data_IF_893277639447
#
_entry.id   IF_893277639447
#
_cell.length_a   1.000
_cell.length_b   1.000
_cell.length_c   1.000
_cell.angle_alpha   90.00
_cell.angle_beta   90.00
_cell.angle_gamma   90.00
#
_symmetry.space_group_name_H-M   'P 1'
#
loop_
_entity.id
_entity.type
_entity.pdbx_description
1 polymer ?
#
# COMPACT_ATOMS: atom_id res chain seq x y z
N UNK A 1 25.34 11.34 -82.62
CA UNK A 1 26.09 10.29 -82.57
C UNK A 1 27.17 9.60 -82.24
N UNK A 2 26.48 8.35 -81.36
CA UNK A 2 27.42 7.51 -79.84
C UNK A 2 26.63 7.65 -78.97
N UNK A 3 25.79 6.48 -78.85
CA UNK A 3 25.20 6.18 -77.83
C UNK A 3 26.30 4.87 -76.89
N UNK A 4 26.34 4.87 -75.77
CA UNK A 4 27.12 3.61 -75.20
C UNK A 4 25.78 3.78 -73.70
N UNK A 5 24.50 2.90 -73.64
CA UNK A 5 23.75 2.23 -72.57
C UNK A 5 24.72 2.03 -71.69
N UNK A 6 24.59 1.79 -70.59
CA UNK A 6 24.81 1.20 -68.97
C UNK A 6 23.13 1.02 -68.43
N UNK A 7 22.41 -0.10 -68.91
CA UNK A 7 21.31 -0.74 -68.10
C UNK A 7 21.66 -0.88 -66.79
N UNK A 8 21.67 0.06 -65.95
CA UNK A 8 21.35 -0.64 -64.58
C UNK A 8 19.39 -1.07 -63.99
N UNK A 9 19.21 -2.25 -64.22
CA UNK A 9 18.12 -3.05 -63.89
C UNK A 9 18.12 -2.38 -62.24
N UNK A 10 16.89 -1.56 -62.19
CA UNK A 10 16.11 -1.45 -60.72
C UNK A 10 14.88 -2.48 -60.72
N UNK A 11 15.19 -3.35 -59.42
CA UNK A 11 13.92 -4.14 -59.45
C UNK A 11 13.03 -3.40 -58.37
N UNK A 12 12.08 -3.09 -58.75
CA UNK A 12 10.74 -2.70 -57.81
C UNK A 12 10.20 -3.25 -57.08
N UNK A 13 11.44 -3.94 -55.55
CA UNK A 13 10.28 -4.60 -54.55
C UNK A 13 9.38 -3.36 -54.35
N UNK A 14 7.89 -4.01 -54.64
CA UNK A 14 6.92 -3.28 -52.97
C UNK A 14 6.93 -3.91 -52.30
N UNK A 15 7.11 -3.50 -50.88
CA UNK A 15 7.49 -3.69 -49.54
C UNK A 15 5.91 -4.27 -49.31
N UNK A 16 5.14 -5.05 -49.30
CA UNK A 16 3.91 -5.64 -48.37
C UNK A 16 4.02 -4.87 -46.43
N UNK A 17 3.01 -4.08 -46.51
CA UNK A 17 3.07 -3.36 -45.22
C UNK A 17 2.53 -4.37 -44.19
N UNK A 18 3.14 -5.00 -43.24
CA UNK A 18 2.97 -5.81 -42.66
C UNK A 18 2.08 -4.58 -41.12
N UNK A 19 1.02 -4.65 -40.85
CA UNK A 19 0.60 -3.37 -40.04
C UNK A 19 0.77 -4.39 -38.37
N UNK A 20 1.70 -3.79 -37.81
CA UNK A 20 1.59 -4.37 -36.10
C UNK A 20 0.69 -3.66 -35.44
N UNK A 21 0.27 -4.61 -34.54
CA UNK A 21 -0.90 -4.59 -34.00
C UNK A 21 -0.44 -3.46 -32.64
N UNK A 22 -1.47 -2.42 -32.91
CA UNK A 22 -1.33 -0.82 -31.97
C UNK A 22 -1.22 -1.45 -30.54
N UNK A 23 0.15 -0.52 -30.01
CA UNK A 23 0.57 -0.77 -28.76
C UNK A 23 -0.42 -0.08 -27.43
N UNK A 24 -1.63 -0.73 -27.02
CA UNK A 24 -1.97 -0.47 -25.84
C UNK A 24 -1.40 0.41 -25.06
N UNK A 25 -1.57 1.90 -24.56
CA UNK A 25 -0.68 2.01 -23.33
C UNK A 25 -1.61 1.83 -22.31
N UNK A 26 -0.60 1.68 -21.19
CA UNK A 26 -1.02 1.13 -19.91
C UNK A 26 -2.41 2.21 -19.17
N UNK A 27 -2.36 3.66 -19.80
CA UNK A 27 -3.35 4.77 -19.88
C UNK A 27 -4.71 4.78 -20.85
N UNK A 28 -5.06 3.66 -21.78
CA UNK A 28 -5.57 3.60 -22.83
C UNK A 28 -6.55 2.54 -22.12
N UNK A 29 -6.27 2.10 -20.90
CA UNK A 29 -7.09 0.45 -20.93
C UNK A 29 -8.24 1.09 -19.97
N UNK A 30 -9.23 1.41 -20.25
CA UNK A 30 -10.76 1.92 -19.65
C UNK A 30 -11.19 1.39 -17.89
N UNK A 31 -10.34 -0.01 -17.92
CA UNK A 31 -10.34 -0.79 -16.96
C UNK A 31 -10.03 -0.57 -15.79
N UNK A 32 -9.51 0.66 -15.40
CA UNK A 32 -9.32 1.50 -13.78
C UNK A 32 -10.55 1.69 -13.27
N UNK A 33 -10.77 0.78 -12.32
CA UNK A 33 -11.63 0.99 -11.50
C UNK A 33 -10.76 2.15 -10.58
N UNK A 34 -11.63 3.13 -10.60
CA UNK A 34 -10.92 4.56 -10.14
C UNK A 34 -10.46 4.59 -8.74
N UNK A 35 -9.36 4.42 -8.25
CA UNK A 35 -8.82 3.73 -7.19
C UNK A 35 -9.23 5.15 -6.92
N UNK A 36 -10.16 5.41 -5.44
CA UNK A 36 -10.32 6.56 -4.59
C UNK A 36 -9.12 6.72 -3.90
N UNK A 37 -8.77 8.04 -3.68
CA UNK A 37 -7.81 7.97 -2.47
C UNK A 37 -8.11 8.18 -1.27
N UNK A 38 -9.87 7.96 -0.85
CA UNK A 38 -10.47 8.17 0.16
C UNK A 38 -10.75 6.56 0.86
N UNK A 39 -10.42 5.73 -0.21
CA UNK A 39 -10.59 4.23 0.32
C UNK A 39 -9.41 3.53 0.86
N UNK A 40 -8.52 4.85 1.12
CA UNK A 40 -6.91 4.35 1.31
C UNK A 40 -6.78 4.88 2.47
N UNK A 41 -7.58 6.00 3.06
CA UNK A 41 -7.51 7.08 4.56
C UNK A 41 -9.07 7.04 5.14
N UNK A 42 -8.74 6.58 6.59
CA UNK A 42 -9.33 6.79 7.67
C UNK A 42 -9.51 8.04 8.01
N UNK A 43 -10.34 9.03 7.62
CA UNK A 43 -10.06 10.02 8.79
C UNK A 43 -11.99 10.57 9.67
N UNK A 44 -11.51 11.13 10.95
CA UNK A 44 -12.68 11.29 11.64
C UNK A 44 -13.56 10.43 12.15
N UNK A 45 -12.95 9.10 12.49
CA UNK A 45 -14.30 8.32 12.32
C UNK A 45 -14.24 8.26 13.80
N UNK A 46 -15.58 7.75 14.62
CA UNK A 46 -15.90 7.80 15.78
C UNK A 46 -16.55 6.86 16.48
N UNK A 47 -16.32 6.06 17.38
CA UNK A 47 -17.50 5.04 17.76
C UNK A 47 -17.70 3.15 16.36
N UNK A 48 -16.55 3.73 15.52
CA UNK A 48 -17.04 3.13 14.45
C UNK A 48 -16.03 1.72 14.00
N UNK A 49 -16.29 0.61 13.43
CA UNK A 49 -15.92 -0.57 13.23
C UNK A 49 -15.78 -0.55 11.23
N UNK A 50 -14.41 -0.91 11.45
CA UNK A 50 -14.00 -1.18 10.06
C UNK A 50 -13.28 -1.53 9.09
N UNK A 51 -13.58 -2.49 8.27
CA UNK A 51 -13.03 -3.74 7.62
C UNK A 51 -12.49 -3.28 6.07
N UNK A 52 -11.66 -3.90 5.70
CA UNK A 52 -10.73 -3.87 4.38
C UNK A 52 -10.39 -5.45 4.44
N UNK A 53 -11.04 -5.65 3.20
CA UNK A 53 -11.02 -7.18 2.87
C UNK A 53 -9.62 -7.35 1.74
N UNK A 54 -9.01 -8.64 1.97
CA UNK A 54 -8.22 -9.37 1.00
C UNK A 54 -7.94 -8.37 -0.75
N UNK A 55 -7.18 -7.44 -1.29
CA UNK A 55 -7.12 -7.27 -2.25
C UNK A 55 -7.83 -5.69 -2.34
N UNK A 56 -8.07 -5.11 -1.52
CA UNK A 56 -8.87 -3.83 -1.25
C UNK A 56 -8.05 -2.62 -0.96
N UNK A 57 -6.79 -3.05 -0.66
CA UNK A 57 -5.53 -2.00 -0.67
C UNK A 57 -4.23 -2.28 -1.48
N UNK A 58 -4.33 -3.76 -1.76
CA UNK A 58 -2.99 -4.21 -2.96
C UNK A 58 -1.87 -3.52 -2.55
N UNK A 59 -1.35 -3.87 -1.58
CA UNK A 59 0.27 -3.01 -1.12
C UNK A 59 0.29 -1.47 -1.15
N UNK A 60 -0.57 -1.27 -1.50
CA UNK A 60 -0.69 0.79 -1.67
C UNK A 60 -0.76 1.08 -0.27
N UNK A 61 -0.53 2.46 -0.06
CA UNK A 61 -0.43 3.09 1.52
C UNK A 61 -1.44 3.06 2.24
N UNK A 62 -1.73 3.09 3.38
CA UNK A 62 -2.77 2.94 4.12
C UNK A 62 -2.58 4.38 5.70
N UNK A 63 -3.72 5.11 5.50
CA UNK A 63 -3.08 6.39 6.55
C UNK A 63 -4.65 6.10 7.08
N UNK A 64 -4.63 5.95 9.17
CA UNK A 64 -5.53 6.20 10.08
C UNK A 64 -5.67 7.26 10.34
N UNK A 65 -6.24 8.26 10.70
CA UNK A 65 -5.95 9.29 11.25
C UNK A 65 -6.75 9.98 11.90
N UNK A 66 -6.83 10.93 13.29
CA UNK A 66 -7.82 11.36 13.72
C UNK A 66 -9.48 10.64 13.83
N UNK A 67 -8.66 9.22 14.85
CA UNK A 67 -10.16 8.46 15.13
C UNK A 67 -10.21 8.16 16.57
N UNK A 68 -11.49 8.04 17.21
CA UNK A 68 -11.89 7.85 18.47
C UNK A 68 -12.30 6.51 18.44
N UNK A 69 -12.11 5.81 19.65
CA UNK A 69 -12.70 4.47 19.81
C UNK A 69 -13.52 3.51 18.66
N UNK A 70 -12.18 3.66 17.73
CA UNK A 70 -13.32 2.78 16.47
C UNK A 70 -12.24 1.16 16.44
N UNK A 71 -12.40 0.46 15.78
CA UNK A 71 -11.95 -0.43 16.01
C UNK A 71 -11.54 -0.92 13.93
N UNK A 72 -10.35 -1.45 13.76
CA UNK A 72 -10.00 -1.06 12.62
C UNK A 72 -9.08 -2.28 12.19
N UNK A 73 -10.03 -3.40 11.09
CA UNK A 73 -9.71 -4.42 10.60
C UNK A 73 -8.76 -4.34 9.37
N UNK A 74 -7.72 -4.66 8.88
CA UNK A 74 -7.21 -4.86 7.50
C UNK A 74 -6.32 -6.21 7.33
N UNK A 75 -7.10 -6.63 6.49
CA UNK A 75 -7.09 -7.96 5.86
C UNK A 75 -6.16 -7.81 4.69
N UNK A 76 -5.52 -7.43 4.66
CA UNK A 76 -4.80 -7.18 3.23
C UNK A 76 -3.16 -6.54 3.27
N UNK A 77 -2.40 -7.41 2.48
CA UNK A 77 -0.83 -6.28 2.21
C UNK A 77 -1.09 -4.81 1.90
N UNK A 78 0.07 -3.94 2.67
CA UNK A 78 0.40 -2.82 2.53
C UNK A 78 1.26 -2.45 2.24
N UNK A 79 1.58 -1.26 1.87
CA UNK A 79 2.70 -0.90 1.34
C UNK A 79 3.60 -0.29 2.91
N UNK A 80 2.83 1.16 3.25
CA UNK A 80 3.11 2.04 4.27
C UNK A 80 1.93 2.09 4.99
N UNK A 81 2.08 1.63 6.84
CA UNK A 81 1.19 2.38 7.35
C UNK A 81 0.87 3.22 8.03
N UNK A 82 0.54 4.79 8.09
CA UNK A 82 0.46 5.70 8.98
C UNK A 82 -0.97 5.43 9.95
N UNK A 83 -0.14 5.97 10.96
CA UNK A 83 -1.15 6.40 12.17
C UNK A 83 -1.19 7.73 12.92
N UNK A 84 -2.18 8.26 13.10
CA UNK A 84 -1.65 9.57 13.56
C UNK A 84 -3.29 10.13 14.22
N UNK A 85 -3.19 10.55 15.61
CA UNK A 85 -4.30 11.28 16.26
C UNK A 85 -5.32 10.26 16.63
N UNK A 86 -5.00 9.00 17.10
CA UNK A 86 -5.98 8.04 17.41
C UNK A 86 -5.98 8.14 19.17
N UNK A 87 -7.36 7.83 19.49
CA UNK A 87 -7.28 7.60 20.75
C UNK A 87 -8.41 6.30 20.99
N UNK A 88 -8.05 5.57 21.85
CA UNK A 88 -8.47 4.24 22.47
C UNK A 88 -9.11 3.74 21.03
N UNK A 89 -8.66 3.32 20.06
CA UNK A 89 -8.40 1.80 18.83
C UNK A 89 -7.65 1.00 19.05
N UNK A 90 -8.67 -0.17 18.05
CA UNK A 90 -7.62 -1.21 17.93
C UNK A 90 -7.59 -1.40 16.28
N UNK A 91 -6.73 -1.99 16.14
CA UNK A 91 -6.17 -1.86 15.25
C UNK A 91 -5.37 -2.85 14.98
N UNK A 92 -5.49 -3.74 13.98
CA UNK A 92 -5.09 -4.98 13.49
C UNK A 92 -5.37 -5.04 11.24
N UNK A 93 -3.73 -5.09 11.81
CA UNK A 93 -3.48 -4.82 10.18
C UNK A 93 -2.19 -6.15 9.68
N UNK A 94 -2.58 -6.61 8.64
CA UNK A 94 -1.79 -7.87 7.33
C UNK A 94 -0.71 -7.60 7.53
N UNK A 95 0.34 -8.17 6.89
CA UNK A 95 1.71 -7.89 6.64
C UNK A 95 1.72 -6.40 6.11
N UNK A 96 3.18 -5.38 6.60
CA UNK A 96 3.27 -4.46 6.17
C UNK A 96 4.69 -4.83 5.56
N UNK A 97 4.55 -4.95 3.78
CA UNK A 97 6.24 -4.43 3.30
C UNK A 97 7.31 -3.53 4.02
N UNK A 98 6.86 -2.36 4.31
CA UNK A 98 7.03 -1.22 4.25
C UNK A 98 7.33 -1.08 5.77
N UNK A 99 7.02 0.53 6.32
CA UNK A 99 7.34 0.68 7.57
C UNK A 99 5.93 0.87 8.04
N UNK A 100 5.64 1.05 9.69
CA UNK A 100 4.33 1.57 10.24
C UNK A 100 4.79 2.48 10.88
N UNK A 101 4.53 3.54 10.44
CA UNK A 101 4.35 4.72 12.02
C UNK A 101 3.53 4.78 12.86
N UNK A 102 3.42 5.22 14.19
CA UNK A 102 2.51 5.87 14.90
C UNK A 102 2.99 7.57 15.63
N UNK A 103 2.05 7.99 15.51
CA UNK A 103 1.98 9.45 15.80
C UNK A 103 1.18 10.13 16.66
N UNK A 104 1.57 10.68 18.06
CA UNK A 104 0.56 11.22 18.54
C UNK A 104 -1.09 10.82 19.07
N UNK A 105 -0.48 9.38 19.39
CA UNK A 105 -1.69 8.78 19.55
C UNK A 105 -1.66 8.30 21.26
N UNK A 106 -3.42 7.73 21.42
CA UNK A 106 -2.94 7.74 23.14
C UNK A 106 -3.86 6.04 23.19
N UNK A 107 -3.97 5.21 24.13
CA UNK A 107 -4.50 4.16 24.53
C UNK A 107 -5.22 3.36 23.45
N UNK A 108 -3.87 3.26 22.64
CA UNK A 108 -4.63 2.46 21.67
C UNK A 108 -3.67 0.54 20.92
N UNK A 109 -3.97 -0.08 21.13
CA UNK A 109 -3.72 -1.10 21.05
C UNK A 109 -3.44 -1.68 19.36
N UNK A 110 -2.17 -2.22 18.66
CA UNK A 110 -2.19 -2.71 17.80
C UNK A 110 -1.60 -3.99 18.00
N UNK A 111 -1.61 -4.67 15.82
CA UNK A 111 -0.89 -6.22 16.13
C UNK A 111 -1.34 -6.24 14.80
N UNK A 112 0.23 -6.51 14.22
CA UNK A 112 0.77 -6.39 12.68
C UNK A 112 1.93 -7.38 12.74
N UNK A 113 2.74 -7.49 11.40
CA UNK A 113 3.94 -7.69 10.96
C UNK A 113 4.15 -6.42 10.27
N UNK A 114 5.10 -5.84 10.55
CA UNK A 114 6.39 -5.20 9.27
C UNK A 114 7.71 -4.92 9.35
N UNK A 115 8.08 -4.33 8.21
CA UNK A 115 9.44 -4.28 8.10
C UNK A 115 10.33 -3.94 9.06
N UNK A 116 9.83 -1.80 9.48
CA UNK A 116 10.09 -1.63 10.23
C UNK A 116 9.10 -0.72 11.28
N UNK A 117 9.36 -0.63 12.06
CA UNK A 117 8.26 0.15 13.41
C UNK A 117 8.84 1.02 13.98
N UNK A 118 8.05 2.74 14.01
CA UNK A 118 8.43 3.57 14.52
C UNK A 118 7.37 4.34 15.14
N UNK A 119 7.89 4.87 16.49
CA UNK A 119 6.38 5.52 17.31
C UNK A 119 7.24 6.86 18.03
N UNK A 120 6.30 7.98 17.76
CA UNK A 120 6.48 9.67 17.97
C UNK A 120 5.51 9.44 19.06
N UNK A 121 5.64 10.60 19.87
CA UNK A 121 4.35 11.24 20.96
C UNK A 121 3.32 10.60 21.03
N UNK A 122 3.70 9.13 21.33
CA UNK A 122 2.61 8.33 21.94
C UNK A 122 2.57 8.23 23.36
N UNK A 123 0.96 7.46 24.05
CA UNK A 123 1.34 6.96 25.25
C UNK A 123 0.19 5.93 25.78
N UNK A 124 0.28 5.09 25.81
CA UNK A 124 -0.55 3.70 26.43
C UNK A 124 -0.90 2.86 25.80
N UNK A 125 0.75 2.76 24.93
CA UNK A 125 0.22 1.74 23.40
C UNK A 125 0.89 0.17 24.15
N UNK A 126 -0.41 -0.69 23.54
CA UNK A 126 -0.03 -2.26 23.67
C UNK A 126 -0.02 -2.41 21.98
N UNK A 127 1.08 -3.02 22.04
CA UNK A 127 2.01 -3.41 20.43
C UNK A 127 2.25 -4.55 20.42
N UNK A 128 1.20 -5.96 19.31
CA UNK A 128 1.74 -7.41 19.24
C UNK A 128 2.45 -7.13 18.03
N UNK A 129 3.67 -7.52 18.28
CA UNK A 129 4.55 -7.63 16.88
C UNK A 129 5.51 -8.07 16.53
N UNK A 130 5.62 -8.55 15.02
CA UNK A 130 6.83 -8.66 14.48
C UNK A 130 7.35 -8.35 13.62
N UNK A 131 8.23 -7.56 13.69
CA UNK A 131 9.12 -6.85 12.97
C UNK A 131 10.57 -7.39 12.77
N UNK A 132 11.10 -7.02 11.16
CA UNK A 132 12.05 -7.10 10.62
C UNK A 132 13.42 -6.68 11.05
N UNK A 133 13.79 -5.46 11.64
CA UNK A 133 13.79 -4.71 11.73
C UNK A 133 14.13 -4.19 13.36
N UNK A 134 14.56 -4.10 14.54
CA UNK A 134 14.60 -3.04 15.38
C UNK A 134 13.72 -2.08 15.59
N UNK A 135 12.78 -2.26 16.69
CA UNK A 135 11.69 -0.99 16.72
C UNK A 135 12.09 -0.01 17.54
N UNK A 136 11.66 1.09 17.00
CA UNK A 136 12.45 2.97 17.33
C UNK A 136 11.24 3.26 18.01
N UNK A 137 11.13 4.19 19.54
CA UNK A 137 10.57 4.25 20.41
C UNK A 137 10.62 5.64 20.45
N UNK A 138 10.07 7.12 20.62
CA UNK A 138 10.84 8.27 20.18
C UNK A 138 9.60 9.30 21.41
N UNK A 139 9.96 10.03 22.35
CA UNK A 139 9.32 11.01 22.79
C UNK A 139 7.95 10.08 23.85
N UNK A 140 7.79 8.87 24.19
CA UNK A 140 6.64 8.40 24.18
C UNK A 140 6.16 7.80 25.32
N UNK A 141 5.57 7.32 25.92
CA UNK A 141 5.22 7.28 27.50
C UNK A 141 4.61 5.45 27.25
N UNK A 142 5.12 4.25 28.68
CA UNK A 142 3.96 3.43 28.92
C UNK A 142 3.89 2.68 27.72
N UNK A 143 4.64 2.25 26.49
CA UNK A 143 4.55 1.47 25.40
C UNK A 143 5.07 0.10 25.76
N UNK A 144 4.08 -1.20 25.87
CA UNK A 144 4.18 -2.19 25.89
C UNK A 144 4.37 -3.09 24.53
N UNK A 145 5.06 -3.72 24.45
CA UNK A 145 5.47 -5.24 23.03
C UNK A 145 4.71 -6.63 23.72
N UNK A 146 4.04 -7.12 22.91
CA UNK A 146 3.87 -8.80 22.99
C UNK A 146 4.35 -9.46 21.65
N UNK A 147 4.72 -10.41 21.32
CA UNK A 147 5.17 -11.19 20.12
C UNK A 147 3.94 -11.65 19.66
N UNK A 148 3.77 -10.85 18.54
CA UNK A 148 1.95 -11.29 17.81
C UNK A 148 2.20 -12.48 17.71
N UNK A 149 1.00 -13.28 17.78
CA UNK A 149 0.12 -14.32 17.49
C UNK A 149 -0.87 -14.19 16.84
N UNK A 150 -1.29 -14.25 15.39
CA UNK A 150 -1.79 -14.13 14.25
C UNK A 150 -1.84 -14.69 13.54
N UNK A 151 -3.24 -15.68 12.67
CA UNK A 151 -3.69 -16.09 12.21
C UNK A 151 -5.24 -16.13 11.46
N UNK A 152 -5.20 -15.85 10.08
CA UNK A 152 -6.49 -15.37 9.42
C UNK A 152 -6.00 -16.50 7.92
N UNK A 153 -7.05 -16.58 7.42
CA UNK A 153 -7.57 -17.14 6.09
C UNK A 153 -6.79 -16.26 4.88
N UNK A 154 -6.18 -16.46 3.84
CA UNK A 154 -5.04 -15.65 3.28
C UNK A 154 -3.56 -15.08 4.32
N UNK A 155 -3.59 -15.05 5.12
CA UNK A 155 -2.31 -14.62 5.90
C UNK A 155 -1.54 -15.52 5.44
N UNK A 156 -0.42 -15.16 4.04
CA UNK A 156 0.40 -16.06 3.20
C UNK A 156 1.88 -15.03 2.98
#
# INVERSE_FOLDING_TARGET
MGCLFSFFFRPSASADIVETPRQVFSWEKEDRQAIRKEDFILDKLNNETIYRLPGSINGQQFIVQNCDNCTVYVFDHTGQIQIDDCTNCRILIGPVHGSIFIRDSTNCILATVCQQFRTRDCRDLYIYLSCASQPIIESSHNIKFGCLTLNYNNLA
#
